data_IF_549284103930
#
_entry.id   IF_549284103930
#
_cell.length_a   1.000
_cell.length_b   1.000
_cell.length_c   1.000
_cell.angle_alpha   90.00
_cell.angle_beta   90.00
_cell.angle_gamma   90.00
#
_symmetry.space_group_name_H-M   'P 1'
#
loop_
_entity.id
_entity.type
_entity.pdbx_description
1 polymer ?
#
# COMPACT_ATOMS: atom_id res chain seq x y z
N UNK A 1 -27.98 39.41 -32.93
CA UNK A 1 -28.22 38.72 -31.55
C UNK A 1 -28.06 37.65 -31.24
N UNK A 2 -27.27 36.76 -30.83
CA UNK A 2 -27.24 35.88 -30.50
C UNK A 2 -27.44 35.19 -29.26
N UNK A 3 -28.61 34.52 -29.06
CA UNK A 3 -29.10 34.69 -27.35
C UNK A 3 -28.45 33.26 -27.30
N UNK A 4 -27.59 33.39 -26.27
CA UNK A 4 -26.71 32.25 -25.54
C UNK A 4 -27.81 31.04 -24.96
N UNK A 5 -27.76 29.69 -25.34
CA UNK A 5 -28.90 29.17 -25.04
C UNK A 5 -28.92 28.95 -23.16
N UNK A 6 -30.09 29.14 -22.44
CA UNK A 6 -29.82 28.58 -21.11
C UNK A 6 -29.64 28.07 -20.44
N UNK A 7 -28.30 28.66 -19.81
CA UNK A 7 -27.59 27.42 -18.50
C UNK A 7 -28.86 26.15 -18.00
N UNK A 8 -28.05 25.04 -18.16
CA UNK A 8 -29.12 24.07 -17.06
C UNK A 8 -29.21 24.57 -15.64
N UNK A 9 -29.82 24.69 -15.12
CA UNK A 9 -30.24 25.33 -13.69
C UNK A 9 -29.48 24.15 -13.34
N UNK A 10 -28.22 24.80 -12.69
CA UNK A 10 -27.33 23.33 -11.92
C UNK A 10 -28.38 22.97 -10.49
N UNK A 11 -28.24 21.42 -10.60
CA UNK A 11 -28.97 20.98 -9.87
C UNK A 11 -28.56 21.03 -8.63
N UNK A 12 -28.95 20.71 -7.39
CA UNK A 12 -28.40 21.18 -6.54
C UNK A 12 -28.37 19.62 -5.65
N UNK A 13 -26.99 19.28 -5.76
CA UNK A 13 -26.18 17.91 -4.97
C UNK A 13 -27.22 17.78 -3.71
N UNK A 14 -27.42 16.27 -3.62
CA UNK A 14 -28.14 16.07 -1.90
C UNK A 14 -27.32 14.88 -1.39
N UNK A 15 -26.79 14.34 -2.70
CA UNK A 15 -26.34 12.96 -1.85
C UNK A 15 -24.95 12.62 -2.78
N UNK A 16 -23.62 11.93 -2.11
CA UNK A 16 -22.56 12.26 -2.29
C UNK A 16 -21.88 10.16 -1.91
N UNK A 17 -22.13 9.63 -3.01
CA UNK A 17 -21.44 8.42 -2.70
C UNK A 17 -20.13 8.05 -2.52
N UNK A 18 -19.56 7.86 -1.68
CA UNK A 18 -17.52 7.16 -1.45
C UNK A 18 -17.51 6.23 -1.68
N UNK A 19 -16.86 5.52 -2.64
CA UNK A 19 -16.43 3.93 -2.89
C UNK A 19 -15.39 3.67 -1.49
N UNK A 20 -15.51 3.94 -0.37
CA UNK A 20 -14.70 3.76 0.68
C UNK A 20 -15.43 3.22 1.72
N UNK A 21 -14.52 2.79 2.60
CA UNK A 21 -14.95 2.32 3.96
C UNK A 21 -15.64 3.53 5.03
N UNK A 22 -16.73 3.57 5.72
CA UNK A 22 -17.02 3.90 6.08
C UNK A 22 -15.84 4.95 7.09
N UNK A 23 -15.69 6.17 7.47
CA UNK A 23 -14.10 5.60 8.46
C UNK A 23 -14.66 5.80 10.32
N UNK A 24 -13.93 5.43 11.12
CA UNK A 24 -14.10 4.82 12.19
C UNK A 24 -14.12 6.15 13.09
N UNK A 25 -13.43 6.57 12.79
CA UNK A 25 -13.37 8.05 13.20
C UNK A 25 -14.48 8.90 13.42
N UNK A 26 -15.42 9.62 13.92
CA UNK A 26 -15.94 10.80 14.01
C UNK A 26 -15.46 11.99 13.43
N UNK A 27 -14.31 12.52 13.77
CA UNK A 27 -13.35 13.54 13.34
C UNK A 27 -13.10 13.80 11.67
N UNK A 28 -14.04 12.73 10.76
CA UNK A 28 -13.35 12.61 10.15
C UNK A 28 -13.87 13.64 8.91
N UNK A 29 -12.82 14.58 7.90
CA UNK A 29 -13.29 15.55 7.19
C UNK A 29 -14.62 15.41 6.25
N UNK A 30 -15.31 14.01 6.16
CA UNK A 30 -16.17 13.81 5.05
C UNK A 30 -17.42 14.45 5.92
N UNK A 31 -17.11 13.75 7.32
CA UNK A 31 -18.53 14.30 8.23
C UNK A 31 -18.89 15.94 8.43
N UNK A 32 -17.97 16.69 8.40
CA UNK A 32 -17.52 18.04 8.69
C UNK A 32 -18.46 18.39 7.34
N UNK A 33 -17.83 18.43 6.37
CA UNK A 33 -18.36 18.44 5.05
C UNK A 33 -19.76 17.98 4.71
N UNK A 34 -20.69 16.95 5.07
CA UNK A 34 -21.76 16.86 5.25
C UNK A 34 -22.66 17.70 6.15
N UNK A 35 -22.22 18.24 7.05
CA UNK A 35 -22.76 18.73 7.62
C UNK A 35 -22.79 20.33 7.35
N UNK A 36 -21.89 20.57 6.71
CA UNK A 36 -22.03 22.24 6.22
C UNK A 36 -22.33 22.22 4.87
N UNK A 37 -22.30 21.31 4.12
CA UNK A 37 -23.21 21.56 3.03
C UNK A 37 -24.47 20.72 2.73
N UNK A 38 -25.09 20.30 4.21
CA UNK A 38 -26.12 19.65 4.44
C UNK A 38 -26.51 18.56 3.33
N UNK A 39 -25.66 17.59 2.69
CA UNK A 39 -25.16 16.77 2.33
C UNK A 39 -25.53 15.28 3.02
N UNK A 40 -25.65 14.21 1.96
CA UNK A 40 -26.00 13.06 2.79
C UNK A 40 -24.41 12.11 2.13
N UNK A 41 -23.91 11.54 2.88
CA UNK A 41 -22.71 10.82 2.07
C UNK A 41 -22.98 9.24 2.62
N UNK A 42 -23.27 8.59 1.34
CA UNK A 42 -23.37 6.87 1.44
C UNK A 42 -21.81 6.68 0.91
N UNK A 43 -21.69 5.55 1.79
CA UNK A 43 -19.95 4.72 2.22
C UNK A 43 -20.16 3.48 1.69
N UNK A 44 -19.92 3.22 0.21
CA UNK A 44 -20.05 1.84 -0.47
C UNK A 44 -18.38 1.38 -0.74
N UNK A 45 -18.01 0.56 -0.37
CA UNK A 45 -16.72 -0.08 -0.64
C UNK A 45 -16.89 -0.77 -1.59
N UNK A 46 -16.20 -0.52 -3.16
CA UNK A 46 -16.57 -1.45 -4.75
C UNK A 46 -15.48 -2.46 -4.04
N UNK A 47 -14.24 -1.85 -3.65
CA UNK A 47 -13.15 -2.99 -3.68
C UNK A 47 -12.65 -3.35 -2.19
N UNK A 48 -12.42 -4.63 -2.10
CA UNK A 48 -12.03 -5.47 -0.86
C UNK A 48 -11.15 -6.16 -0.91
N UNK A 49 -9.75 -5.90 -0.04
CA UNK A 49 -8.93 -6.75 -0.08
C UNK A 49 -8.51 -7.65 1.02
N UNK A 50 -8.65 -8.65 0.97
CA UNK A 50 -8.52 -10.01 2.10
C UNK A 50 -7.28 -10.25 1.62
N UNK A 51 -6.60 -10.65 2.83
CA UNK A 51 -5.09 -11.44 2.94
C UNK A 51 -5.46 -12.53 2.58
N UNK A 52 -4.25 -13.20 1.83
CA UNK A 52 -4.26 -14.45 1.50
C UNK A 52 -3.59 -15.42 2.72
N UNK A 53 -4.27 -16.61 2.89
CA UNK A 53 -4.63 -17.62 3.32
C UNK A 53 -2.98 -17.90 3.66
N UNK A 54 -2.86 -18.76 4.93
CA UNK A 54 -1.38 -19.41 4.98
C UNK A 54 -1.06 -20.62 4.17
N UNK A 55 -2.03 -21.34 4.22
CA UNK A 55 -2.42 -22.22 3.07
C UNK A 55 -2.41 -22.38 1.60
N UNK A 56 -2.91 -21.31 1.28
CA UNK A 56 -3.09 -20.93 -0.50
C UNK A 56 -0.97 -20.38 -0.60
N UNK A 57 -0.75 -19.69 0.63
CA UNK A 57 0.24 -19.09 0.53
C UNK A 57 1.53 -20.25 0.23
N UNK A 58 1.61 -21.59 0.93
CA UNK A 58 2.54 -22.46 0.90
C UNK A 58 2.20 -22.86 -0.55
N UNK A 59 1.09 -23.06 -1.48
CA UNK A 59 1.20 -23.06 -2.78
C UNK A 59 1.77 -22.15 -3.57
N UNK A 60 1.78 -21.39 -3.68
CA UNK A 60 3.13 -20.53 -4.24
C UNK A 60 4.47 -20.75 -4.14
N UNK A 61 5.03 -22.50 -3.02
CA UNK A 61 6.53 -22.09 -2.90
C UNK A 61 7.15 -20.86 -2.72
N UNK A 62 6.70 -19.80 -1.99
CA UNK A 62 7.81 -18.81 -1.89
C UNK A 62 8.49 -19.34 -0.25
N UNK A 63 9.62 -19.13 -0.83
CA UNK A 63 10.59 -19.43 0.61
C UNK A 63 11.01 -18.03 1.22
N UNK A 64 10.47 -17.91 2.54
CA UNK A 64 10.45 -16.50 3.17
C UNK A 64 12.07 -15.90 3.49
N UNK A 65 12.39 -16.94 3.98
CA UNK A 65 14.22 -17.73 4.50
C UNK A 65 15.34 -16.89 3.13
N UNK A 66 14.78 -17.01 2.36
CA UNK A 66 15.94 -17.04 1.04
C UNK A 66 16.00 -15.22 0.71
N UNK A 67 14.80 -14.90 1.41
CA UNK A 67 14.91 -12.95 1.08
C UNK A 67 15.66 -12.46 2.29
N UNK A 68 16.51 -11.50 1.95
CA UNK A 68 17.21 -10.42 2.65
C UNK A 68 16.53 -9.08 2.80
N UNK A 69 15.67 -8.94 1.57
CA UNK A 69 14.93 -7.54 2.15
C UNK A 69 13.29 -7.70 1.35
N UNK A 70 12.96 -6.61 2.41
CA UNK A 70 11.43 -6.38 1.73
C UNK A 70 10.75 -5.03 1.10
N UNK A 71 10.04 -5.14 0.41
CA UNK A 71 9.53 -4.08 -0.62
C UNK A 71 8.37 -3.28 -0.46
N UNK A 72 7.51 -2.87 0.52
CA UNK A 72 6.41 -2.33 1.08
C UNK A 72 6.12 -1.25 0.68
N UNK A 73 5.10 -1.62 -0.17
CA UNK A 73 4.14 -0.32 -0.83
C UNK A 73 3.16 0.25 -0.37
N UNK A 74 2.47 -0.19 1.07
CA UNK A 74 1.48 0.07 1.76
C UNK A 74 1.78 -0.35 3.40
N UNK A 75 0.97 0.15 4.30
CA UNK A 75 0.58 -0.28 5.88
C UNK A 75 0.05 -1.85 5.74
N UNK A 76 -0.63 -2.21 4.59
CA UNK A 76 -1.56 -2.90 4.30
C UNK A 76 -0.44 -4.09 4.02
N UNK A 77 0.67 -3.63 3.31
CA UNK A 77 1.18 -4.98 2.91
C UNK A 77 2.22 -5.27 3.71
N UNK A 78 3.03 -4.37 4.71
CA UNK A 78 3.58 -4.39 5.91
C UNK A 78 2.70 -5.38 7.24
N UNK A 79 1.40 -5.60 7.07
CA UNK A 79 0.47 -5.96 8.32
C UNK A 79 0.15 -7.64 7.80
N UNK A 80 0.29 -7.75 6.18
CA UNK A 80 0.27 -8.95 5.63
C UNK A 80 1.47 -9.45 5.32
N UNK A 81 2.66 -9.23 5.40
CA UNK A 81 3.90 -9.54 5.67
C UNK A 81 4.00 -10.76 6.62
N UNK A 82 3.94 -9.65 8.05
CA UNK A 82 3.91 -10.08 9.16
C UNK A 82 3.30 -11.53 9.69
N UNK A 83 2.02 -11.03 9.22
CA UNK A 83 1.06 -12.00 9.39
C UNK A 83 1.51 -13.28 8.73
N UNK A 84 1.90 -13.34 7.68
CA UNK A 84 2.14 -14.72 6.43
C UNK A 84 3.67 -15.31 7.44
N UNK A 85 4.30 -14.14 7.43
CA UNK A 85 6.04 -14.56 8.19
C UNK A 85 5.42 -15.46 9.94
N UNK A 86 4.48 -15.13 10.68
CA UNK A 86 3.90 -15.56 11.80
C UNK A 86 3.06 -17.34 11.35
N UNK A 87 2.21 -16.83 10.37
CA UNK A 87 1.65 -18.19 9.85
C UNK A 87 2.65 -19.45 9.25
N UNK A 88 3.59 -19.01 8.53
CA UNK A 88 4.55 -19.91 8.06
C UNK A 88 5.48 -20.21 9.56
N UNK A 89 5.64 -19.80 10.76
CA UNK A 89 6.79 -19.76 11.94
C UNK A 89 8.14 -19.33 11.21
N UNK A 90 7.84 -18.57 10.52
CA UNK A 90 9.55 -17.62 10.18
C UNK A 90 9.54 -16.50 10.66
N UNK A 91 10.55 -16.95 11.74
CA UNK A 91 11.21 -15.50 12.60
C UNK A 91 11.91 -15.06 11.75
N UNK A 92 11.29 -13.47 11.40
CA UNK A 92 12.23 -12.13 10.75
C UNK A 92 13.20 -11.79 11.15
N UNK A 93 14.86 -12.61 10.56
CA UNK A 93 15.49 -11.92 11.50
C UNK A 93 15.93 -10.53 11.39
N UNK A 94 16.66 -9.99 12.38
CA UNK A 94 17.23 -8.33 12.72
C UNK A 94 18.00 -8.18 11.56
N UNK A 95 18.24 -8.87 10.86
CA UNK A 95 19.12 -8.28 9.34
C UNK A 95 18.04 -7.97 8.29
N UNK A 96 17.43 -8.39 8.29
CA UNK A 96 16.38 -7.85 7.05
C UNK A 96 16.43 -6.73 6.64
N UNK A 97 16.19 -5.92 5.18
CA UNK A 97 16.21 -4.68 4.82
C UNK A 97 14.76 -4.54 4.37
N UNK A 98 14.10 -3.49 5.04
CA UNK A 98 12.78 -2.58 4.36
C UNK A 98 12.99 -1.32 3.46
N UNK A 99 12.46 -1.63 2.25
CA UNK A 99 12.52 -0.62 1.55
C UNK A 99 10.97 -0.33 1.87
N UNK A 100 10.73 1.01 1.59
CA UNK A 100 9.15 1.52 2.05
C UNK A 100 8.88 2.36 0.90
N UNK A 101 7.75 2.61 0.31
CA UNK A 101 7.18 3.22 -0.38
C UNK A 101 7.23 5.10 0.26
N UNK A 102 6.76 5.03 1.45
CA UNK A 102 6.80 6.71 2.12
C UNK A 102 7.78 6.43 3.55
N UNK A 103 7.76 7.25 3.94
CA UNK A 103 7.84 7.80 5.52
C UNK A 103 7.26 7.14 6.13
N UNK A 104 5.85 7.28 5.74
CA UNK A 104 4.58 6.76 6.88
C UNK A 104 4.35 5.46 7.10
N UNK A 105 5.02 4.83 5.80
CA UNK A 105 5.31 2.87 6.07
C UNK A 105 6.19 2.78 6.90
N UNK A 106 7.38 3.26 6.82
CA UNK A 106 8.70 3.01 7.38
C UNK A 106 8.48 3.01 8.94
N UNK A 107 7.52 4.21 9.10
CA UNK A 107 7.13 4.24 10.76
C UNK A 107 6.14 2.90 11.28
N UNK A 108 5.35 3.05 9.96
CA UNK A 108 4.43 2.05 10.53
C UNK A 108 5.25 0.52 11.03
N UNK A 109 6.05 -0.07 10.78
CA UNK A 109 7.13 -0.96 10.64
C UNK A 109 7.09 -0.98 12.43
N UNK A 110 7.71 -0.27 12.96
CA UNK A 110 7.28 -0.18 14.52
C UNK A 110 6.88 -0.69 15.34
N UNK A 111 5.63 -1.17 14.55
CA UNK A 111 4.40 -2.10 15.29
C UNK A 111 5.25 -3.36 15.42
N UNK A 112 6.33 -3.88 14.40
CA UNK A 112 6.45 -5.00 14.34
C UNK A 112 7.99 -5.27 14.41
N UNK A 113 8.93 -4.44 14.50
CA UNK A 113 10.37 -4.65 14.73
C UNK A 113 10.83 -3.32 15.20
N UNK A 114 11.95 -3.09 15.51
CA UNK A 114 12.38 -1.60 15.96
C UNK A 114 13.20 -1.06 14.58
N UNK A 115 12.43 0.86 14.91
CA UNK A 115 13.29 0.90 13.89
C UNK A 115 14.56 1.34 13.69
N UNK A 116 15.27 0.84 12.79
CA UNK A 116 16.58 1.45 12.10
C UNK A 116 16.95 2.05 11.32
N UNK A 117 17.84 2.81 11.16
CA UNK A 117 17.95 3.63 9.90
C UNK A 117 18.77 3.03 8.58
N UNK A 118 19.61 2.69 9.33
CA UNK A 118 20.26 0.96 8.45
C UNK A 118 19.43 0.39 7.63
N UNK A 119 18.51 0.13 8.30
CA UNK A 119 17.91 -1.55 7.40
C UNK A 119 16.43 -0.70 6.93
N UNK A 120 16.15 0.37 7.38
CA UNK A 120 14.79 1.09 7.24
C UNK A 120 14.62 1.87 5.92
N UNK A 121 14.81 1.78 4.56
CA UNK A 121 14.72 2.89 3.71
C UNK A 121 13.50 3.29 3.07
N UNK A 122 13.41 4.69 2.65
CA UNK A 122 11.80 4.76 2.03
C UNK A 122 12.31 5.95 1.27
N UNK A 123 11.02 6.07 0.23
CA UNK A 123 11.24 7.29 -0.58
C UNK A 123 9.60 8.32 0.10
N UNK A 124 9.78 9.28 -0.48
CA UNK A 124 8.72 10.37 -0.36
C UNK A 124 6.98 9.76 -0.94
N UNK A 125 6.50 9.35 -1.68
CA UNK A 125 5.42 7.97 -2.51
C UNK A 125 5.84 7.34 -3.93
N UNK A 126 6.65 8.20 -4.37
CA UNK A 126 7.11 7.46 -5.56
C UNK A 126 8.00 6.37 -5.79
N UNK A 127 7.35 5.13 -6.44
CA UNK A 127 8.55 4.29 -6.62
C UNK A 127 9.72 4.14 -7.46
N UNK A 128 9.93 5.27 -8.02
CA UNK A 128 11.04 5.18 -8.88
C UNK A 128 12.15 6.10 -7.20
N UNK A 129 12.11 6.51 -6.70
CA UNK A 129 12.78 6.81 -5.48
C UNK A 129 12.74 5.66 -4.48
N UNK A 130 12.24 4.54 -4.67
CA UNK A 130 12.36 3.52 -3.76
C UNK A 130 13.54 2.36 -4.58
N UNK A 131 13.40 2.31 -5.83
CA UNK A 131 14.32 1.95 -6.64
C UNK A 131 15.88 2.70 -6.79
N UNK A 132 15.81 3.93 -6.74
CA UNK A 132 16.79 4.28 -6.17
C UNK A 132 18.15 4.06 -5.25
N UNK A 133 16.88 3.92 -4.09
CA UNK A 133 17.76 2.93 -3.10
C UNK A 133 17.58 1.61 -3.23
N UNK A 134 17.23 1.36 -3.72
CA UNK A 134 17.74 -0.43 -3.98
C UNK A 134 18.41 -0.65 -5.05
N UNK A 135 19.15 0.35 -5.75
CA UNK A 135 20.57 0.49 -6.47
C UNK A 135 21.54 0.58 -5.69
N UNK A 136 21.60 0.79 -4.12
CA UNK A 136 22.58 0.48 -3.54
C UNK A 136 22.74 -0.29 -2.84
N UNK A 137 21.91 -1.60 -3.21
CA UNK A 137 21.72 -2.82 -2.27
C UNK A 137 21.49 -3.78 -3.33
N UNK A 138 21.86 -3.97 -5.10
CA UNK A 138 21.49 -4.96 -5.65
C UNK A 138 21.97 -6.18 -5.12
N UNK A 139 22.77 -6.05 -4.18
CA UNK A 139 23.34 -7.89 -3.68
C UNK A 139 21.89 -8.32 -3.11
N UNK A 140 20.61 -7.86 -2.41
CA UNK A 140 19.68 -8.14 -1.75
C UNK A 140 18.62 -8.87 -2.70
N UNK A 141 18.28 -10.20 -1.85
CA UNK A 141 17.04 -10.65 -2.31
C UNK A 141 15.95 -10.21 -2.09
N UNK A 142 14.88 -9.80 -2.93
CA UNK A 142 13.75 -9.04 -2.60
C UNK A 142 12.41 -9.80 -2.39
N UNK A 143 11.69 -9.78 -1.87
CA UNK A 143 10.24 -10.06 -1.88
C UNK A 143 9.44 -8.87 -2.14
N UNK A 144 8.21 -8.94 -3.04
CA UNK A 144 7.46 -7.93 -2.64
C UNK A 144 5.87 -8.62 -2.61
N UNK A 145 5.45 -8.10 -1.07
CA UNK A 145 3.93 -8.41 -0.98
C UNK A 145 3.32 -7.65 -1.70
N UNK A 146 2.66 -7.84 -2.52
CA UNK A 146 1.38 -7.56 -3.43
C UNK A 146 -0.21 -8.32 -3.88
N UNK A 147 -0.87 -7.62 -3.68
CA UNK A 147 -2.15 -8.01 -4.52
C UNK A 147 -1.89 -8.57 -5.70
N UNK A 148 -3.10 -9.48 -6.17
CA UNK A 148 -3.25 -9.28 -7.77
C UNK A 148 -3.57 -8.73 -8.41
N UNK A 149 -3.96 -7.40 -8.07
CA UNK A 149 -4.11 -6.64 -9.13
C UNK A 149 -2.86 -5.16 -8.95
N UNK A 150 -1.65 -6.25 -8.73
CA UNK A 150 -0.31 -4.92 -8.74
C UNK A 150 -0.29 -4.30 -10.09
N UNK A 151 -0.15 -2.96 -10.03
CA UNK A 151 0.16 -2.12 -11.22
C UNK A 151 1.56 -2.45 -11.64
N UNK A 152 1.48 -2.96 -13.23
CA UNK A 152 2.24 -3.18 -14.55
C UNK A 152 4.29 -2.35 -13.88
N UNK A 153 4.15 -1.17 -13.56
CA UNK A 153 4.62 0.17 -13.39
C UNK A 153 5.61 -0.17 -12.47
N UNK A 154 5.41 -1.22 -11.18
CA UNK A 154 6.06 -1.75 -10.40
C UNK A 154 7.04 -2.48 -10.98
N UNK A 155 6.61 -3.99 -11.31
CA UNK A 155 7.56 -5.14 -11.68
C UNK A 155 8.15 -3.91 -12.82
N UNK A 156 7.74 -3.65 -13.84
CA UNK A 156 8.50 -3.25 -14.88
C UNK A 156 9.67 -2.15 -14.55
N UNK A 157 9.62 -1.84 -13.14
CA UNK A 157 10.71 -0.71 -12.91
C UNK A 157 11.63 -1.53 -12.36
N UNK A 158 11.00 -2.96 -11.61
CA UNK A 158 12.25 -3.65 -10.45
C UNK A 158 12.96 -4.81 -11.61
N UNK A 159 12.40 -5.56 -12.94
CA UNK A 159 13.29 -5.61 -14.23
C UNK A 159 13.84 -5.10 -14.59
N UNK A 160 13.72 -3.84 -15.26
CA UNK A 160 14.35 -2.89 -15.41
C UNK A 160 15.64 -2.64 -15.07
N UNK A 161 15.44 -2.68 -13.46
CA UNK A 161 16.66 -2.25 -12.34
C UNK A 161 17.31 -3.72 -12.28
N UNK A 162 16.80 -4.48 -13.08
CA UNK A 162 18.02 -5.94 -12.94
C UNK A 162 18.14 -6.48 -11.55
N UNK A 163 17.03 -6.47 -10.59
CA UNK A 163 17.03 -6.88 -9.65
C UNK A 163 16.77 -8.38 -9.04
N UNK A 164 17.07 -8.74 -7.99
CA UNK A 164 16.67 -10.41 -7.94
C UNK A 164 15.54 -10.25 -7.08
N UNK A 165 14.34 -10.15 -7.91
CA UNK A 165 12.78 -10.43 -6.52
C UNK A 165 11.66 -11.70 -7.22
N UNK A 166 11.08 -11.62 -6.27
CA UNK A 166 9.79 -12.74 -5.93
C UNK A 166 9.05 -11.66 -5.25
N UNK A 167 7.50 -11.90 -6.23
CA UNK A 167 6.19 -11.35 -5.91
C UNK A 167 5.30 -12.14 -5.62
#
# INVERSE_FOLDING_TARGET
KDLEPPRPMAQKIKTILISQPKPSTEKSPYFDLAEKLKLTIDFRPFIHVEGMEGQEFRQQRVDLAQHSAVILTSRLAVDHYFRIAKEMRFEVPDSMKYFCISESTAYYLQKYVQYRKRKIFHGTIKFDEVVALMKKHKNETFLLPCSDLLKSSIPNALDAGGFNYTK
#
